data_IF_021362961758
#
_entry.id   IF_021362961758
#
_cell.length_a   1.000
_cell.length_b   1.000
_cell.length_c   1.000
_cell.angle_alpha   90.00
_cell.angle_beta   90.00
_cell.angle_gamma   90.00
#
_symmetry.space_group_name_H-M   'P 1'
#
loop_
_entity.id
_entity.type
_entity.pdbx_description
1 polymer ?
#
# COMPACT_ATOMS: atom_id res chain seq x y z
N UNK A 1 -15.97 -37.87 6.69
CA UNK A 1 -15.08 -36.34 7.42
C UNK A 1 -16.73 -36.30 8.61
N UNK A 2 -16.12 -35.79 9.77
CA UNK A 2 -16.87 -35.76 10.78
C UNK A 2 -17.40 -33.86 10.44
N UNK A 3 -18.45 -33.61 11.32
CA UNK A 3 -19.19 -32.30 11.69
C UNK A 3 -17.75 -31.15 11.79
N UNK A 4 -17.58 -31.72 13.01
CA UNK A 4 -16.34 -31.84 13.95
C UNK A 4 -14.83 -30.74 12.66
N UNK A 5 -14.46 -31.61 12.11
CA UNK A 5 -13.27 -31.91 11.17
C UNK A 5 -14.16 -30.81 10.39
N UNK A 6 -15.20 -30.62 9.44
CA UNK A 6 -15.15 -30.04 9.01
C UNK A 6 -15.63 -28.49 9.17
N UNK A 7 -16.00 -28.06 10.35
CA UNK A 7 -16.19 -26.74 11.04
C UNK A 7 -14.47 -26.38 11.02
N UNK A 8 -13.58 -27.21 11.47
CA UNK A 8 -12.47 -26.01 12.10
C UNK A 8 -11.80 -26.13 10.35
N UNK A 9 -12.31 -27.13 9.31
CA UNK A 9 -11.49 -26.58 7.69
C UNK A 9 -11.93 -25.44 7.38
N UNK A 10 -13.20 -25.30 7.92
CA UNK A 10 -14.29 -24.10 7.63
C UNK A 10 -12.88 -22.80 8.37
N UNK A 11 -13.10 -22.91 9.72
CA UNK A 11 -12.43 -21.59 10.54
C UNK A 11 -11.18 -21.68 9.84
N UNK A 12 -10.66 -22.86 9.35
CA UNK A 12 -9.03 -22.26 8.63
C UNK A 12 -8.66 -21.27 7.84
N UNK A 13 -10.08 -21.77 6.77
CA UNK A 13 -10.09 -21.32 5.54
C UNK A 13 -10.31 -19.83 5.49
N UNK A 14 -11.12 -19.26 6.96
CA UNK A 14 -11.75 -18.10 6.98
C UNK A 14 -10.51 -17.22 7.56
N UNK A 15 -9.73 -17.53 8.43
CA UNK A 15 -8.61 -17.44 9.09
C UNK A 15 -8.01 -16.78 7.90
N UNK A 16 -7.38 -17.95 7.50
CA UNK A 16 -6.21 -17.72 6.67
C UNK A 16 -7.38 -16.21 5.27
N UNK A 17 -8.20 -16.40 4.90
CA UNK A 17 -8.57 -15.41 3.89
C UNK A 17 -8.90 -13.92 4.72
N UNK A 18 -9.28 -14.00 6.37
CA UNK A 18 -9.25 -12.67 6.69
C UNK A 18 -8.17 -11.89 6.73
N UNK A 19 -6.49 -13.33 6.71
CA UNK A 19 -5.02 -12.76 6.88
C UNK A 19 -4.81 -11.92 5.74
N UNK A 20 -5.17 -12.86 4.13
CA UNK A 20 -5.05 -12.20 3.24
C UNK A 20 -5.71 -10.85 3.34
N UNK A 21 -6.78 -10.85 3.35
CA UNK A 21 -7.47 -9.45 3.46
C UNK A 21 -6.90 -8.23 4.27
N UNK A 22 -5.97 -8.86 5.37
CA UNK A 22 -5.54 -7.13 6.12
C UNK A 22 -4.41 -7.26 5.43
N UNK A 23 -3.42 -8.05 4.56
CA UNK A 23 -2.03 -8.28 4.77
C UNK A 23 -2.11 -7.09 3.15
N UNK A 24 -3.42 -7.30 2.00
CA UNK A 24 -3.90 -6.23 1.02
C UNK A 24 -4.23 -5.44 1.12
N UNK A 25 -4.98 -4.87 2.58
CA UNK A 25 -5.42 -3.75 3.05
C UNK A 25 -3.67 -2.94 3.04
N UNK A 26 -2.78 -3.38 3.63
CA UNK A 26 -1.77 -3.00 4.25
C UNK A 26 -1.12 -2.25 3.30
N UNK A 27 -0.94 -3.50 2.03
CA UNK A 27 -0.41 -3.02 1.13
C UNK A 27 -0.42 -2.16 0.17
N UNK A 28 -1.97 -1.70 0.08
CA UNK A 28 -2.56 -0.56 -0.56
C UNK A 28 -2.35 0.66 0.23
N UNK A 29 -2.42 0.72 1.49
CA UNK A 29 -1.93 1.96 2.40
C UNK A 29 -0.44 2.31 2.42
N UNK A 30 0.38 1.26 2.21
CA UNK A 30 1.78 1.56 1.41
C UNK A 30 1.75 1.93 0.38
N UNK A 31 1.25 1.71 -0.62
CA UNK A 31 1.77 2.20 -2.23
C UNK A 31 0.76 3.34 -2.13
N UNK A 32 -0.36 4.04 -1.64
CA UNK A 32 -1.03 5.57 -1.33
C UNK A 32 0.09 6.51 -1.05
N UNK A 33 0.91 5.78 0.45
CA UNK A 33 1.94 6.65 1.59
C UNK A 33 2.92 6.75 0.17
N UNK A 34 3.39 5.70 -0.72
CA UNK A 34 4.50 5.97 -1.96
C UNK A 34 4.31 7.23 -2.87
N UNK A 35 2.96 6.72 -3.13
CA UNK A 35 2.61 8.08 -4.22
C UNK A 35 2.40 9.41 -4.16
N UNK A 36 2.46 9.29 -2.32
CA UNK A 36 2.27 10.67 -1.98
C UNK A 36 3.63 11.24 -1.60
N UNK A 37 4.43 10.52 -1.20
CA UNK A 37 6.36 10.87 -1.26
C UNK A 37 6.74 11.39 -2.56
N UNK A 38 6.33 10.28 -3.65
CA UNK A 38 6.59 10.66 -4.92
C UNK A 38 6.17 11.82 -5.67
N UNK A 39 4.76 12.09 -5.30
CA UNK A 39 4.49 13.70 -5.90
C UNK A 39 4.78 14.59 -5.20
N UNK A 40 5.12 14.53 -3.69
CA UNK A 40 6.03 15.44 -3.23
C UNK A 40 7.45 15.55 -3.91
N UNK A 41 7.83 14.41 -4.14
CA UNK A 41 9.67 14.88 -4.63
C UNK A 41 9.22 14.79 -6.00
N UNK A 42 8.36 15.26 -6.97
CA UNK A 42 8.02 15.48 -7.78
C UNK A 42 8.13 17.17 -7.62
N UNK A 43 7.32 17.59 -7.08
CA UNK A 43 7.11 19.26 -6.87
C UNK A 43 8.35 19.97 -6.44
N UNK A 44 8.79 19.17 -5.46
CA UNK A 44 10.07 19.53 -4.66
C UNK A 44 11.14 19.70 -5.90
N UNK A 45 11.07 18.90 -6.89
CA UNK A 45 12.19 18.84 -8.35
C UNK A 45 11.88 20.42 -8.67
N UNK A 46 10.31 20.16 -9.30
CA UNK A 46 9.95 21.09 -10.28
C UNK A 46 10.35 22.50 -9.78
N UNK A 47 9.89 22.55 -8.00
CA UNK A 47 10.28 23.74 -7.38
C UNK A 47 12.19 24.41 -8.06
N UNK A 48 12.95 23.09 -7.58
CA UNK A 48 14.27 23.15 -7.95
C UNK A 48 14.33 24.09 -9.40
N UNK A 49 13.65 23.51 -10.07
CA UNK A 49 14.28 23.44 -11.18
C UNK A 49 14.03 24.90 -12.16
N UNK A 50 12.88 25.51 -11.25
CA UNK A 50 12.32 26.83 -11.91
C UNK A 50 13.35 27.72 -10.93
N UNK A 51 13.95 27.28 -9.90
CA UNK A 51 14.55 28.44 -9.31
C UNK A 51 16.12 28.45 -9.73
N UNK A 52 16.50 27.25 -10.64
CA UNK A 52 17.93 27.50 -11.53
C UNK A 52 17.64 28.52 -12.42
N UNK A 53 16.25 28.26 -13.27
CA UNK A 53 16.25 28.81 -14.41
C UNK A 53 15.79 30.40 -14.42
N UNK A 54 15.24 30.74 -12.91
CA UNK A 54 15.31 32.44 -12.74
C UNK A 54 16.66 32.58 -12.19
N UNK A 55 17.95 32.01 -12.09
CA UNK A 55 19.25 32.15 -11.40
C UNK A 55 19.49 32.43 -12.65
N UNK A 56 19.66 31.65 -13.91
CA UNK A 56 20.14 31.51 -14.99
C UNK A 56 20.10 32.30 -16.11
N UNK A 57 19.93 33.48 -15.79
CA UNK A 57 19.96 34.72 -16.44
C UNK A 57 21.12 35.03 -17.30
#
# INVERSE_FOLDING_TARGET
>A
MSFEENLKHANESLEKLNNQELALDESVKIYKEGLKSIEKARLALEKARLEVEQIDE
#
